data_IF_979804994390
#
_entry.id   IF_979804994390
#
_cell.length_a   1.000
_cell.length_b   1.000
_cell.length_c   1.000
_cell.angle_alpha   90.00
_cell.angle_beta   90.00
_cell.angle_gamma   90.00
#
_symmetry.space_group_name_H-M   'P 1'
#
loop_
_entity.id
_entity.type
_entity.pdbx_description
1 polymer ?
#
# COMPACT_ATOMS: atom_id res chain seq x y z
N UNK A 1 3.47 14.08 14.04
CA UNK A 1 4.25 13.02 12.59
C UNK A 1 5.43 13.45 12.33
N UNK A 2 5.94 12.16 12.53
CA UNK A 2 7.25 12.22 11.77
C UNK A 2 7.56 12.83 10.05
N UNK A 3 7.90 13.59 9.72
CA UNK A 3 8.11 14.05 8.47
C UNK A 3 8.26 12.89 7.15
N UNK A 4 9.24 12.45 7.87
CA UNK A 4 9.83 11.07 7.19
C UNK A 4 8.88 10.03 6.82
N UNK A 5 8.02 9.94 7.94
CA UNK A 5 6.59 9.04 7.67
C UNK A 5 5.72 9.51 7.06
N UNK A 6 5.28 10.87 6.88
CA UNK A 6 4.57 11.43 5.74
C UNK A 6 4.83 11.47 4.57
N UNK A 7 5.79 11.55 4.15
CA UNK A 7 6.66 11.36 2.84
C UNK A 7 6.65 9.52 2.50
N UNK A 8 6.79 9.04 3.28
CA UNK A 8 6.50 7.37 3.00
C UNK A 8 5.43 6.70 2.62
N UNK A 9 3.88 7.95 3.38
CA UNK A 9 3.34 7.21 3.25
C UNK A 9 2.32 7.72 1.73
N UNK A 10 2.88 9.41 1.76
CA UNK A 10 2.26 9.50 0.08
C UNK A 10 2.91 9.02 -0.68
N UNK A 11 4.17 8.74 -0.89
CA UNK A 11 4.52 7.78 -1.65
C UNK A 11 4.09 6.25 -1.78
N UNK A 12 3.61 5.97 -1.10
CA UNK A 12 2.83 4.41 -0.91
C UNK A 12 1.92 4.92 -1.45
N UNK A 13 1.14 5.98 -0.80
CA UNK A 13 -0.66 6.15 -1.54
C UNK A 13 -0.09 6.45 -3.04
N UNK A 14 0.41 7.02 -3.65
CA UNK A 14 0.96 7.53 -5.12
C UNK A 14 1.01 5.85 -5.64
N UNK A 15 2.09 5.11 -5.38
CA UNK A 15 2.48 3.77 -5.80
C UNK A 15 1.01 2.73 -6.52
N UNK A 16 0.14 2.70 -5.01
CA UNK A 16 -1.09 2.28 -5.24
C UNK A 16 -2.48 3.14 -5.84
N UNK A 17 -2.31 4.39 -5.94
CA UNK A 17 -3.51 4.73 -6.92
C UNK A 17 -2.62 5.18 -8.47
N UNK A 18 -1.51 4.85 -8.40
CA UNK A 18 -1.32 4.57 -9.69
C UNK A 18 -1.42 3.07 -10.80
N UNK A 19 -1.01 1.96 -9.87
CA UNK A 19 -1.58 0.61 -10.25
C UNK A 19 -2.84 0.52 -10.32
N UNK A 20 -4.17 1.37 -9.28
CA UNK A 20 -5.25 0.91 -9.78
C UNK A 20 -5.64 1.78 -11.16
N UNK A 21 -5.34 2.92 -10.81
CA UNK A 21 -5.66 3.39 -12.26
C UNK A 21 -4.91 2.67 -13.79
N UNK A 22 -4.01 1.94 -13.45
CA UNK A 22 -3.88 1.15 -14.55
C UNK A 22 -4.37 -0.07 -14.87
N UNK A 23 -5.16 -0.87 -13.85
CA UNK A 23 -5.99 -1.65 -13.85
C UNK A 23 -7.40 -1.71 -14.57
N UNK A 24 -8.08 -0.05 -14.55
CA UNK A 24 -9.21 0.01 -14.69
C UNK A 24 -9.27 -0.27 -16.55
N UNK A 25 -8.26 0.53 -17.52
CA UNK A 25 -8.14 0.16 -18.77
C UNK A 25 -7.90 -1.00 -19.35
N UNK A 26 -6.90 -2.28 -18.40
CA UNK A 26 -6.72 -3.08 -18.87
C UNK A 26 -8.20 -4.09 -18.54
N UNK A 27 -8.55 -3.73 -17.15
CA UNK A 27 -10.24 -4.53 -17.20
C UNK A 27 -11.23 -4.50 -18.38
N UNK A 28 -11.08 -3.13 -19.10
CA UNK A 28 -12.00 -2.74 -20.08
C UNK A 28 -11.69 -3.21 -21.34
N UNK A 29 -10.11 -3.70 -21.57
CA UNK A 29 -9.21 -4.05 -23.02
C UNK A 29 -9.59 -5.74 -22.67
N UNK A 30 -9.62 -6.44 -21.96
CA UNK A 30 -9.89 -7.75 -21.55
C UNK A 30 -11.11 -7.79 -21.95
N UNK A 31 -12.00 -6.91 -21.45
CA UNK A 31 -13.94 -7.28 -21.74
C UNK A 31 -13.74 -6.71 -23.32
N UNK A 32 -13.20 -6.22 -24.16
CA UNK A 32 -13.20 -5.41 -25.45
C UNK A 32 -12.23 -6.59 -26.44
N UNK A 33 -11.31 -7.95 -25.57
CA UNK A 33 -10.41 -8.36 -26.57
C UNK A 33 -10.91 -9.56 -27.31
N UNK A 34 -10.29 -9.20 -28.67
CA UNK A 34 -11.15 -10.04 -29.87
C UNK A 34 -10.99 -11.21 -29.91
N UNK A 35 -9.64 -11.49 -29.61
CA UNK A 35 -9.28 -12.84 -29.60
C UNK A 35 -9.48 -13.76 -28.04
N UNK A 36 -9.85 -14.69 -28.10
CA UNK A 36 -9.52 -16.12 -26.65
C UNK A 36 -8.18 -15.81 -25.96
N UNK A 37 -7.22 -15.75 -26.80
CA UNK A 37 -5.80 -15.86 -26.39
C UNK A 37 -4.98 -14.26 -26.13
N UNK A 38 -6.04 -13.42 -26.55
CA UNK A 38 -5.67 -11.81 -26.11
C UNK A 38 -6.44 -11.62 -24.63
N UNK A 39 -7.42 -11.94 -24.90
CA UNK A 39 -8.65 -12.11 -23.51
C UNK A 39 -7.66 -12.60 -22.45
N UNK A 40 -7.10 -14.13 -22.30
CA UNK A 40 -6.21 -14.58 -21.34
C UNK A 40 -4.58 -14.14 -20.69
N UNK A 41 -4.11 -13.59 -22.12
CA UNK A 41 -3.07 -12.51 -21.94
C UNK A 41 -3.04 -11.09 -21.01
N UNK A 42 -4.19 -10.87 -21.06
CA UNK A 42 -4.87 -9.42 -20.82
C UNK A 42 -5.16 -9.92 -18.97
N UNK A 43 -5.75 -11.11 -18.78
CA UNK A 43 -6.25 -11.53 -17.40
C UNK A 43 -5.09 -12.14 -16.69
N UNK A 44 -3.77 -12.48 -17.43
CA UNK A 44 -2.80 -13.12 -16.66
C UNK A 44 -2.04 -11.58 -15.98
N UNK A 45 -1.96 -10.32 -16.85
CA UNK A 45 -1.46 -9.35 -16.45
C UNK A 45 -2.55 -8.75 -15.34
N UNK A 46 -3.83 -8.55 -15.98
CA UNK A 46 -4.50 -8.22 -14.26
C UNK A 46 -4.35 -8.94 -12.95
N UNK A 47 -4.20 -10.33 -13.38
CA UNK A 47 -3.89 -11.19 -12.28
C UNK A 47 -1.92 -10.55 -11.29
N UNK A 48 -1.26 -10.50 -11.68
CA UNK A 48 -0.75 -10.31 -11.39
C UNK A 48 -0.40 -9.01 -10.90
N UNK A 49 -0.92 -7.52 -11.60
CA UNK A 49 -1.19 -6.35 -10.87
C UNK A 49 -1.75 -6.54 -10.02
N UNK A 50 -2.88 -7.51 -9.81
CA UNK A 50 -4.00 -7.18 -8.72
C UNK A 50 -3.17 -7.41 -7.63
N UNK A 51 -1.96 -8.87 -7.24
CA UNK A 51 -1.29 -9.25 -6.81
C UNK A 51 0.06 -8.40 -5.64
N UNK A 52 0.41 -7.49 -6.81
CA UNK A 52 1.48 -6.44 -6.52
C UNK A 52 0.77 -4.86 -5.66
N UNK A 53 -0.34 -5.00 -6.31
CA UNK A 53 -1.72 -3.86 -5.77
C UNK A 53 -2.14 -4.41 -4.27
N UNK A 54 -2.36 -5.62 -4.14
CA UNK A 54 -2.46 -6.39 -2.30
C UNK A 54 -1.93 -6.26 -1.44
N UNK A 55 -0.04 -6.71 -2.21
CA UNK A 55 0.96 -6.34 -1.45
C UNK A 55 1.38 -5.31 -1.42
N UNK A 56 1.22 -4.13 -1.69
CA UNK A 56 1.64 -2.57 -1.85
C UNK A 56 0.35 -2.06 -0.46
N UNK A 57 -0.72 -2.66 -0.45
CA UNK A 57 -1.92 -2.23 0.40
C UNK A 57 -1.61 -2.53 2.01
N UNK A 58 -1.24 -4.19 1.67
CA UNK A 58 -0.84 -4.65 3.24
C UNK A 58 0.87 -3.84 3.47
N UNK A 59 1.95 -3.69 2.84
CA UNK A 59 2.84 -2.57 3.48
C UNK A 59 2.29 -1.38 3.89
N UNK A 60 1.33 -0.76 3.34
CA UNK A 60 0.68 0.63 3.84
C UNK A 60 -0.15 0.41 5.36
N UNK A 61 -1.02 -0.95 5.30
CA UNK A 61 -1.65 -1.39 6.44
C UNK A 61 -0.48 -1.52 7.54
N UNK A 62 0.73 -2.79 7.69
CA UNK A 62 1.93 -2.43 8.40
C UNK A 62 2.30 -1.04 8.64
N UNK A 63 2.36 0.02 8.13
CA UNK A 63 2.77 1.20 8.54
C UNK A 63 1.99 1.65 9.39
N UNK A 64 0.81 1.85 8.70
CA UNK A 64 0.04 2.35 9.68
C UNK A 64 -0.54 1.66 11.05
N UNK A 65 -0.36 0.26 11.27
CA UNK A 65 -0.29 -0.67 12.72
C UNK A 65 1.06 -0.37 13.04
N UNK A 66 2.36 -0.03 13.09
CA UNK A 66 3.83 0.36 13.38
C UNK A 66 3.61 1.80 13.83
N UNK A 67 2.83 3.19 13.13
CA UNK A 67 2.55 3.97 13.81
C UNK A 67 1.58 4.26 15.19
N UNK A 68 0.75 3.20 14.79
CA UNK A 68 -0.30 2.93 15.95
C UNK A 68 0.38 2.19 17.39
N UNK A 69 1.86 1.96 17.28
CA UNK A 69 2.29 0.87 18.12
C UNK A 69 3.71 1.62 18.93
N UNK A 70 4.17 3.15 18.16
CA UNK A 70 4.73 3.91 18.88
C UNK A 70 4.73 4.12 20.48
N UNK A 71 5.29 3.93 20.97
CA UNK A 71 5.03 4.12 22.65
C UNK A 71 5.39 5.91 22.92
N UNK A 72 4.26 6.53 22.79
CA UNK A 72 4.10 8.08 22.92
C UNK A 72 4.26 8.25 23.88
N UNK A 73 4.36 7.32 25.27
CA UNK A 73 4.27 7.36 26.83
C UNK A 73 5.27 6.31 27.47
N UNK A 74 6.46 5.85 26.53
CA UNK A 74 7.77 5.27 27.97
C UNK A 74 8.08 6.17 28.37
N UNK A 75 7.21 6.85 29.56
CA UNK A 75 7.44 7.10 30.95
C UNK A 75 8.19 8.30 31.34
N UNK A 76 8.21 9.58 31.32
CA UNK A 76 8.57 10.61 32.62
C UNK A 76 8.09 9.53 33.45
N UNK A 77 9.84 8.49 34.07
CA UNK A 77 10.02 8.01 35.51
C UNK A 77 10.55 9.25 35.84
N UNK A 78 9.25 9.52 37.28
CA UNK A 78 10.31 10.98 37.93
C UNK A 78 10.85 10.13 38.98
N UNK A 79 12.03 9.65 39.15
CA UNK A 79 12.68 9.30 39.86
C UNK A 79 12.54 10.29 41.36
N UNK A 80 12.46 9.68 42.54
CA UNK A 80 12.39 10.42 43.84
C UNK A 80 13.87 10.74 44.01
N UNK A 81 13.90 11.70 43.86
CA UNK A 81 15.17 12.44 44.68
C UNK A 81 15.55 11.26 46.01
N UNK A 82 16.38 10.80 45.96
CA UNK A 82 17.50 9.94 47.15
C UNK A 82 17.73 11.17 48.13
N UNK A 83 16.60 11.55 49.56
CA UNK A 83 17.34 11.99 50.36
C UNK A 83 18.22 10.96 51.52
#
# INVERSE_FOLDING_TARGET
MDESLKRLRERIAKQIAQREATLGPLRESAMHAHTKHDRERILLTIAVLDEELAGWKQVAARIEQAALLEPRTYRAIRMPALR
#
